data_IF_725603550108
#
_entry.id   IF_725603550108
#
_cell.length_a   1.000
_cell.length_b   1.000
_cell.length_c   1.000
_cell.angle_alpha   90.00
_cell.angle_beta   90.00
_cell.angle_gamma   90.00
#
_symmetry.space_group_name_H-M   'P 1'
#
loop_
_entity.id
_entity.type
_entity.pdbx_description
1 polymer ?
#
# COMPACT_ATOMS: atom_id res chain seq x y z
N UNK A 1 -33.68 25.55 -16.69
CA UNK A 1 -33.20 24.76 -18.02
C UNK A 1 -32.53 26.11 -18.40
N UNK A 2 -31.03 25.58 -17.88
CA UNK A 2 -29.69 26.77 -18.22
C UNK A 2 -29.10 26.69 -19.54
N UNK A 3 -29.10 27.00 -20.10
CA UNK A 3 -28.52 27.17 -21.82
C UNK A 3 -27.37 26.73 -21.49
N UNK A 4 -26.14 25.50 -22.23
CA UNK A 4 -24.59 25.35 -21.66
C UNK A 4 -24.25 26.72 -23.01
N UNK A 5 -22.93 26.97 -21.87
CA UNK A 5 -22.37 28.18 -22.37
C UNK A 5 -21.08 27.31 -23.31
N UNK A 6 -20.69 27.12 -24.44
CA UNK A 6 -19.48 26.97 -25.15
C UNK A 6 -18.60 27.56 -24.56
N UNK A 7 -17.12 27.25 -23.75
CA UNK A 7 -15.91 28.08 -23.21
C UNK A 7 -14.82 27.58 -24.12
N UNK A 8 -15.36 27.53 -25.48
CA UNK A 8 -13.68 27.73 -26.33
C UNK A 8 -13.63 26.45 -27.53
N UNK A 9 -12.84 26.96 -28.30
CA UNK A 9 -12.31 25.46 -29.16
C UNK A 9 -10.75 26.28 -29.29
N UNK A 10 -9.92 24.92 -29.23
CA UNK A 10 -7.98 25.29 -29.32
C UNK A 10 -7.95 24.13 -30.31
N UNK A 11 -6.99 24.55 -31.33
CA UNK A 11 -6.94 23.77 -32.60
C UNK A 11 -5.23 23.44 -32.09
N UNK A 12 -5.16 21.88 -31.77
CA UNK A 12 -3.41 21.06 -32.34
C UNK A 12 -3.27 21.31 -33.60
N UNK A 13 -1.59 21.49 -33.58
CA UNK A 13 -1.51 21.54 -35.44
C UNK A 13 -1.23 20.10 -35.61
N UNK A 14 -1.83 19.17 -35.27
CA UNK A 14 -1.74 17.63 -36.06
C UNK A 14 -3.35 17.30 -36.33
N UNK A 15 -4.11 18.02 -36.37
CA UNK A 15 -5.54 17.62 -37.39
C UNK A 15 -6.71 17.35 -36.22
N UNK A 16 -6.64 17.76 -34.78
CA UNK A 16 -7.32 17.16 -33.80
C UNK A 16 -8.51 18.68 -33.78
N UNK A 17 -9.65 18.89 -33.07
CA UNK A 17 -10.27 19.33 -32.33
C UNK A 17 -10.65 19.30 -31.26
N UNK A 18 -11.01 19.36 -29.88
CA UNK A 18 -10.94 19.35 -28.65
C UNK A 18 -12.38 20.26 -28.13
N UNK A 19 -13.48 19.98 -27.59
CA UNK A 19 -14.37 20.76 -27.05
C UNK A 19 -14.75 20.44 -25.89
N UNK A 20 -14.22 21.52 -25.01
CA UNK A 20 -14.64 21.08 -23.45
C UNK A 20 -15.83 22.24 -22.82
N UNK A 21 -16.89 20.98 -22.34
CA UNK A 21 -17.78 21.73 -21.21
C UNK A 21 -17.85 21.43 -20.00
N UNK A 22 -18.38 22.62 -19.02
CA UNK A 22 -17.87 22.30 -17.87
C UNK A 22 -19.84 22.60 -17.13
N UNK A 23 -19.91 21.94 -16.79
CA UNK A 23 -21.44 22.63 -16.12
C UNK A 23 -20.64 21.85 -13.94
N UNK A 24 -21.98 22.69 -13.34
CA UNK A 24 -21.63 23.08 -11.97
C UNK A 24 -21.21 21.28 -10.94
N UNK A 25 -21.21 20.23 -11.56
CA UNK A 25 -20.83 18.83 -11.38
C UNK A 25 -19.92 17.73 -11.73
N UNK A 26 -19.79 18.11 -13.28
CA UNK A 26 -19.30 17.41 -14.25
C UNK A 26 -18.11 18.18 -14.93
N UNK A 27 -17.20 17.65 -15.56
CA UNK A 27 -16.37 17.76 -16.99
C UNK A 27 -16.59 17.30 -17.91
N UNK A 28 -16.81 17.65 -19.08
CA UNK A 28 -16.99 16.50 -20.39
C UNK A 28 -16.00 16.92 -21.20
N UNK A 29 -15.26 16.12 -21.72
CA UNK A 29 -14.14 16.38 -22.67
C UNK A 29 -14.54 15.72 -23.74
N UNK A 30 -14.49 16.12 -25.19
CA UNK A 30 -14.62 15.39 -26.53
C UNK A 30 -13.47 16.23 -27.60
N UNK A 31 -12.75 14.74 -28.43
CA UNK A 31 -11.42 15.39 -29.19
C UNK A 31 -11.82 14.54 -30.33
N UNK A 32 -12.35 15.05 -31.39
CA UNK A 32 -12.02 14.20 -32.90
C UNK A 32 -11.25 14.56 -33.95
N UNK A 33 -10.91 13.70 -34.51
CA UNK A 33 -10.13 14.12 -35.58
C UNK A 33 -10.70 14.56 -37.09
N UNK A 34 -10.45 16.25 -37.27
CA UNK A 34 -11.19 16.80 -38.59
C UNK A 34 -11.88 15.76 -40.36
N UNK A 35 -12.10 14.83 -39.68
CA UNK A 35 -12.14 13.91 -41.08
C UNK A 35 -13.46 13.17 -40.96
N UNK A 36 -13.38 13.22 -39.95
CA UNK A 36 -15.82 12.25 -39.91
C UNK A 36 -16.35 13.53 -39.19
N UNK A 37 -17.50 13.76 -39.92
CA UNK A 37 -18.59 13.88 -39.57
C UNK A 37 -19.42 13.35 -38.60
N UNK A 38 -19.86 13.27 -37.33
CA UNK A 38 -20.16 12.47 -36.49
C UNK A 38 -19.67 12.81 -35.22
N UNK A 39 -20.78 12.72 -34.15
CA UNK A 39 -20.23 13.30 -33.57
C UNK A 39 -20.41 12.08 -32.39
N UNK A 40 -19.54 11.36 -31.32
CA UNK A 40 -19.16 9.93 -30.71
C UNK A 40 -18.91 10.78 -29.41
N UNK A 41 -20.14 10.89 -28.27
CA UNK A 41 -20.32 11.07 -26.84
C UNK A 41 -19.97 9.74 -25.78
N UNK A 42 -18.95 9.99 -25.23
CA UNK A 42 -18.83 8.81 -24.21
C UNK A 42 -19.08 9.36 -22.94
N UNK A 43 -20.22 8.53 -22.68
CA UNK A 43 -20.82 8.85 -21.26
C UNK A 43 -20.27 8.04 -20.19
N UNK A 44 -19.62 8.51 -18.75
CA UNK A 44 -18.83 8.03 -18.11
C UNK A 44 -19.70 7.77 -17.01
N UNK A 45 -21.13 7.84 -17.00
CA UNK A 45 -22.05 7.72 -15.59
C UNK A 45 -22.57 6.48 -15.07
N UNK A 46 -22.66 4.89 -15.82
CA UNK A 46 -22.64 4.13 -15.32
C UNK A 46 -21.59 2.74 -15.21
N UNK A 47 -21.46 1.85 -14.24
CA UNK A 47 -21.03 0.72 -13.98
C UNK A 47 -21.31 -0.70 -14.93
N UNK A 48 -20.55 -1.47 -15.36
CA UNK A 48 -21.16 -2.34 -16.36
C UNK A 48 -21.73 -3.67 -16.10
N UNK A 49 -22.37 -3.93 -16.92
CA UNK A 49 -23.01 -5.43 -16.68
C UNK A 49 -22.11 -6.62 -16.61
N UNK A 50 -22.54 -7.58 -15.76
CA UNK A 50 -21.40 -8.99 -16.02
C UNK A 50 -21.49 -9.48 -17.72
N UNK A 51 -20.87 -9.44 -18.34
CA UNK A 51 -20.57 -10.17 -19.81
C UNK A 51 -19.56 -9.48 -20.65
N UNK A 52 -19.33 -8.06 -20.37
CA UNK A 52 -17.97 -8.34 -21.21
C UNK A 52 -17.03 -7.34 -20.14
N UNK A 53 -15.99 -8.23 -19.53
CA UNK A 53 -14.50 -8.31 -18.78
C UNK A 53 -13.50 -8.23 -19.96
N UNK A 54 -13.32 -7.61 -20.85
CA UNK A 54 -12.00 -7.35 -21.58
C UNK A 54 -12.00 -6.11 -22.29
N UNK A 55 -10.85 -5.47 -21.42
CA UNK A 55 -10.61 -3.70 -21.93
C UNK A 55 -11.20 -2.62 -21.10
N UNK A 56 -11.44 -2.66 -20.28
CA UNK A 56 -11.43 -1.24 -19.35
C UNK A 56 -10.05 -0.90 -19.52
N UNK A 57 -9.62 -0.06 -19.73
CA UNK A 57 -8.43 0.54 -19.34
C UNK A 57 -8.49 1.92 -18.57
N UNK A 58 -7.51 1.88 -17.25
CA UNK A 58 -7.42 3.01 -16.41
C UNK A 58 -7.03 4.20 -16.61
N UNK A 59 -7.53 5.67 -16.42
CA UNK A 59 -6.78 6.77 -17.23
C UNK A 59 -5.28 7.51 -16.99
N UNK A 60 -4.60 6.38 -16.25
CA UNK A 60 -2.95 6.76 -16.08
C UNK A 60 -2.43 6.24 -17.57
N UNK A 61 -2.80 5.37 -18.71
CA UNK A 61 -2.63 5.34 -19.52
C UNK A 61 -3.07 5.36 -20.64
N UNK A 62 -3.61 6.63 -20.88
CA UNK A 62 -3.74 6.87 -21.89
C UNK A 62 -2.08 7.71 -22.41
N UNK A 63 -1.50 7.28 -21.77
CA UNK A 63 0.11 7.91 -22.00
C UNK A 63 1.44 7.36 -23.50
N UNK A 64 0.26 5.99 -23.50
CA UNK A 64 1.50 4.82 -24.49
C UNK A 64 0.29 4.85 -25.83
N UNK A 65 0.01 5.47 -26.01
CA UNK A 65 -1.23 5.19 -27.65
C UNK A 65 -0.67 6.38 -28.83
N UNK A 66 0.32 7.65 -28.39
CA UNK A 66 0.73 8.24 -29.64
C UNK A 66 2.30 8.57 -29.59
N UNK A 67 3.21 8.39 -30.50
CA UNK A 67 3.92 9.02 -30.45
C UNK A 67 4.04 10.49 -30.55
N UNK A 68 4.79 11.24 -29.46
CA UNK A 68 5.09 13.06 -29.66
C UNK A 68 4.09 13.66 -28.75
N UNK A 69 3.79 13.01 -27.74
CA UNK A 69 2.95 14.17 -26.92
C UNK A 69 3.42 14.89 -25.63
N UNK A 70 4.76 15.51 -25.58
CA UNK A 70 5.53 16.00 -24.82
C UNK A 70 4.83 17.01 -24.18
N UNK A 71 4.41 17.90 -25.44
CA UNK A 71 3.56 19.00 -25.02
C UNK A 71 2.38 19.10 -24.58
N UNK A 72 2.12 17.91 -24.86
CA UNK A 72 0.25 17.99 -24.95
C UNK A 72 -0.17 17.95 -23.31
N UNK A 73 1.11 17.08 -22.27
CA UNK A 73 0.98 17.13 -20.72
C UNK A 73 1.05 18.26 -20.20
N UNK A 74 1.82 19.51 -20.90
CA UNK A 74 1.87 20.93 -19.84
C UNK A 74 0.59 21.38 -20.04
N UNK A 75 0.30 21.60 -21.26
CA UNK A 75 -1.10 22.45 -21.03
C UNK A 75 -2.50 22.10 -20.75
N UNK A 76 -2.72 20.64 -20.64
CA UNK A 76 -3.94 20.19 -19.65
C UNK A 76 -3.54 21.09 -18.14
N UNK A 77 -2.51 20.52 -17.75
CA UNK A 77 -2.07 20.62 -16.06
C UNK A 77 -2.17 21.90 -15.81
N UNK A 78 -2.23 23.27 -16.45
CA UNK A 78 -1.91 24.46 -16.46
C UNK A 78 -3.53 24.92 -16.38
N UNK A 79 -4.18 24.75 -17.40
CA UNK A 79 -5.65 24.88 -17.41
C UNK A 79 -6.26 24.50 -16.03
N UNK A 80 -6.08 23.50 -15.81
CA UNK A 80 -7.00 22.94 -14.53
C UNK A 80 -6.14 24.27 -13.41
N UNK A 81 -5.00 24.23 -13.12
CA UNK A 81 -4.86 25.18 -11.52
C UNK A 81 -5.09 26.17 -12.20
N UNK A 82 -5.45 27.02 -12.52
CA UNK A 82 -6.27 28.53 -13.42
C UNK A 82 -7.84 28.37 -12.56
N UNK A 83 -8.77 27.20 -12.67
CA UNK A 83 -9.52 27.11 -11.87
C UNK A 83 -9.97 26.65 -10.45
N UNK A 84 -8.84 27.07 -10.05
CA UNK A 84 -8.65 26.83 -8.49
C UNK A 84 -8.28 27.06 -7.56
N UNK A 85 -8.70 28.78 -7.36
CA UNK A 85 -8.18 29.97 -6.45
C UNK A 85 -9.40 30.30 -6.01
N UNK A 86 -9.32 30.62 -4.41
CA UNK A 86 -10.72 30.95 -3.77
C UNK A 86 -10.69 32.49 -3.56
N UNK A 87 -11.92 32.59 -4.12
CA UNK A 87 -12.04 34.26 -3.84
C UNK A 87 -12.43 34.48 -2.63
N UNK A 88 -12.57 35.87 -1.60
CA UNK A 88 -12.54 36.03 -0.30
C UNK A 88 -13.99 36.92 0.05
N UNK A 89 -14.42 36.08 1.00
CA UNK A 89 -14.85 37.35 2.34
C UNK A 89 -16.05 37.61 1.86
N UNK A 90 -16.93 37.63 3.80
CA UNK A 90 -18.00 38.69 3.76
C UNK A 90 -19.49 38.71 3.02
N UNK A 91 -21.07 39.05 4.00
CA UNK A 91 -21.01 38.94 5.33
C UNK A 91 -22.68 38.84 5.47
N UNK A 92 -22.95 38.39 6.74
CA UNK A 92 -24.75 37.94 6.93
C UNK A 92 -25.61 38.87 7.76
N UNK A 93 -27.09 38.44 7.54
CA UNK A 93 -28.06 39.39 8.00
C UNK A 93 -29.13 39.07 7.20
N UNK A 94 -30.70 38.61 7.56
CA UNK A 94 -31.34 38.47 8.92
C UNK A 94 -32.78 37.31 8.58
N UNK A 95 -33.06 36.93 9.58
CA UNK A 95 -34.23 36.16 10.00
C UNK A 95 -35.47 37.34 9.66
N UNK A 96 -36.75 36.59 10.06
CA UNK A 96 -37.78 36.80 11.03
C UNK A 96 -38.56 35.31 11.07
N UNK A 97 -38.28 35.06 12.99
CA UNK A 97 -39.62 35.11 13.89
C UNK A 97 -41.36 34.55 13.26
N UNK A 98 -41.53 33.33 13.90
CA UNK A 98 -43.27 32.97 14.56
C UNK A 98 -43.13 32.00 16.17
N UNK A 99 -44.12 32.38 16.56
CA UNK A 99 -44.02 31.98 18.00
C UNK A 99 -44.93 30.62 17.68
N UNK A 100 -45.37 30.14 19.72
CA UNK A 100 -45.68 28.54 19.48
C UNK A 100 -47.20 28.46 20.02
N UNK A 101 -47.69 27.61 19.71
CA UNK A 101 -49.39 27.23 20.56
C UNK A 101 -49.08 26.03 21.19
N UNK A 102 -49.53 25.74 22.19
CA UNK A 102 -49.58 25.17 23.50
C UNK A 102 -51.38 24.96 23.93
N UNK A 103 -51.85 23.84 23.52
CA UNK A 103 -52.67 22.75 24.34
C UNK A 103 -52.47 21.36 24.22
N UNK A 104 -52.61 21.08 25.82
CA UNK A 104 -53.39 20.59 26.86
C UNK A 104 -54.20 19.56 26.11
N UNK A 105 -53.63 18.04 27.38
CA UNK A 105 -54.52 17.03 27.69
C UNK A 105 -56.04 17.26 28.41
N UNK A 106 -56.37 15.94 28.86
CA UNK A 106 -56.67 14.88 29.48
C UNK A 106 -57.61 13.67 28.83
N UNK A 107 -58.00 12.85 29.64
CA UNK A 107 -57.52 11.58 30.29
C UNK A 107 -57.76 9.99 30.28
N UNK A 108 -57.13 9.26 31.00
CA UNK A 108 -57.79 8.07 31.75
C UNK A 108 -58.33 6.84 30.95
N UNK A 109 -58.10 5.56 31.00
CA UNK A 109 -58.28 4.79 31.85
C UNK A 109 -57.81 2.96 31.91
N UNK A 110 -57.37 2.25 32.57
CA UNK A 110 -57.58 0.97 33.09
C UNK A 110 -56.73 -0.01 31.79
N UNK A 111 -55.78 -0.71 32.54
CA UNK A 111 -55.69 -2.01 32.57
C UNK A 111 -55.88 -3.41 31.54
N UNK A 112 -55.00 -3.87 30.60
CA UNK A 112 -54.96 -5.12 31.14
C UNK A 112 -53.38 -5.74 31.01
N UNK A 113 -52.71 -6.57 31.62
CA UNK A 113 -51.41 -7.69 31.12
C UNK A 113 -52.31 -8.90 30.19
N UNK A 114 -51.29 -8.90 28.92
CA UNK A 114 -51.00 -10.04 28.66
C UNK A 114 -49.32 -10.53 28.05
N UNK A 115 -48.69 -11.07 28.44
CA UNK A 115 -47.71 -11.79 27.67
C UNK A 115 -46.79 -11.78 26.44
N UNK A 116 -45.46 -11.29 27.18
CA UNK A 116 -44.74 -11.67 25.55
C UNK A 116 -45.00 -13.19 24.45
N UNK A 117 -44.23 -12.21 23.65
CA UNK A 117 -43.44 -12.90 22.76
C UNK A 117 -42.92 -11.92 21.37
N UNK A 118 -42.37 -10.87 21.48
CA UNK A 118 -41.93 -10.21 19.96
C UNK A 118 -40.73 -10.68 19.85
N UNK A 119 -40.27 -11.65 19.08
CA UNK A 119 -39.12 -11.96 18.65
C UNK A 119 -38.12 -11.05 18.30
N UNK A 120 -37.48 -9.90 19.38
CA UNK A 120 -36.77 -8.89 19.07
C UNK A 120 -35.60 -9.58 18.17
N UNK A 121 -35.69 -9.68 16.76
CA UNK A 121 -34.14 -9.91 15.79
C UNK A 121 -33.45 -8.88 16.20
N UNK A 122 -32.52 -9.28 16.98
CA UNK A 122 -30.95 -8.19 17.53
C UNK A 122 -30.40 -7.88 16.03
N UNK A 123 -30.85 -6.84 15.89
CA UNK A 123 -29.86 -5.85 15.01
C UNK A 123 -28.87 -6.20 15.51
N UNK A 124 -27.36 -6.22 14.42
CA UNK A 124 -26.20 -5.84 14.78
C UNK A 124 -26.21 -5.10 15.62
N UNK A 125 -25.06 -5.30 16.63
CA UNK A 125 -24.98 -4.01 18.09
C UNK A 125 -23.86 -3.49 16.94
N UNK A 126 -23.70 -2.05 17.00
CA UNK A 126 -23.08 -1.47 16.54
C UNK A 126 -21.55 -1.35 17.08
N UNK A 127 -21.08 -2.23 17.86
CA UNK A 127 -19.90 -2.49 18.02
C UNK A 127 -19.27 -3.46 17.43
N UNK A 128 -19.63 -4.00 16.23
CA UNK A 128 -18.66 -4.96 15.17
C UNK A 128 -17.76 -3.96 14.07
N UNK A 129 -17.71 -2.81 14.33
CA UNK A 129 -17.36 -2.04 13.55
C UNK A 129 -15.62 -1.11 13.82
N UNK A 130 -15.38 -1.73 14.55
CA UNK A 130 -13.71 -1.32 15.60
C UNK A 130 -13.06 -2.20 14.84
N UNK A 131 -12.21 -1.45 14.51
CA UNK A 131 -10.66 -2.23 14.31
C UNK A 131 -9.97 -3.41 15.16
N UNK A 132 -10.20 -4.40 15.09
CA UNK A 132 -9.28 -5.47 15.92
C UNK A 132 -7.66 -5.38 15.47
N UNK A 133 -7.35 -5.28 14.39
CA UNK A 133 -5.64 -5.06 13.61
C UNK A 133 -5.50 -3.67 13.38
N UNK A 134 -4.53 -3.40 13.35
CA UNK A 134 -3.60 -2.29 12.86
C UNK A 134 -2.69 -2.87 11.68
N UNK A 135 -2.47 -2.31 10.81
CA UNK A 135 -1.77 -2.89 9.44
C UNK A 135 -1.00 -1.59 9.24
N UNK A 136 0.38 -1.71 9.20
CA UNK A 136 1.72 -0.55 9.67
C UNK A 136 2.56 -0.60 8.18
N UNK A 137 2.32 -1.37 7.17
CA UNK A 137 3.44 -1.38 6.27
C UNK A 137 3.41 0.13 5.27
N UNK A 138 3.85 -0.33 4.68
CA UNK A 138 3.63 1.00 3.60
C UNK A 138 2.55 0.94 2.40
N UNK A 139 2.04 2.09 2.40
CA UNK A 139 1.06 1.99 1.77
C UNK A 139 0.58 1.30 0.26
N UNK A 140 -0.38 0.27 0.39
CA UNK A 140 -0.54 -0.85 -0.83
C UNK A 140 0.41 -1.80 -0.82
N UNK A 141 1.23 -1.85 0.40
CA UNK A 141 1.64 -3.15 0.72
C UNK A 141 0.59 -3.78 1.96
N UNK A 142 -0.18 -3.66 2.36
CA UNK A 142 -1.04 -4.18 3.45
C UNK A 142 -1.99 -5.24 2.98
N UNK A 143 -2.35 -5.10 1.62
CA UNK A 143 -3.80 -6.27 0.91
C UNK A 143 -3.47 -7.49 1.07
N UNK A 144 -2.18 -8.07 0.75
CA UNK A 144 -2.20 -9.89 1.04
C UNK A 144 -2.28 -10.07 3.00
N UNK A 145 -1.90 -9.21 3.81
CA UNK A 145 -2.42 -9.33 5.26
C UNK A 145 -4.20 -9.10 5.65
N UNK A 146 -4.29 -7.72 5.00
CA UNK A 146 -5.78 -7.44 5.08
C UNK A 146 -6.68 -9.06 4.52
N UNK A 147 -6.61 -9.70 3.47
CA UNK A 147 -7.26 -10.62 2.59
C UNK A 147 -6.74 -11.75 3.00
N UNK A 148 -5.44 -11.99 4.10
CA UNK A 148 -5.74 -13.38 4.88
C UNK A 148 -6.48 -13.46 6.12
N UNK A 149 -6.53 -12.25 6.58
CA UNK A 149 -7.21 -12.02 7.88
C UNK A 149 -9.07 -11.36 7.84
N UNK A 150 -9.23 -11.35 7.12
CA UNK A 150 -10.59 -11.28 6.70
C UNK A 150 -11.18 -12.43 6.17
N UNK A 151 -10.31 -13.31 6.22
CA UNK A 151 -11.02 -15.02 5.92
C UNK A 151 -11.38 -15.83 7.77
N UNK A 152 -11.05 -14.68 8.47
CA UNK A 152 -11.10 -14.61 9.96
C UNK A 152 -11.94 -14.01 10.72
N UNK A 153 -12.65 -13.16 9.67
CA UNK A 153 -13.69 -11.90 9.75
C UNK A 153 -13.12 -10.98 10.81
N UNK A 154 -12.06 -10.69 10.82
CA UNK A 154 -11.21 -9.56 11.29
C UNK A 154 -10.82 -8.44 10.32
N UNK A 155 -11.52 -7.46 11.14
CA UNK A 155 -11.49 -6.15 10.41
C UNK A 155 -10.22 -5.12 10.84
N UNK A 156 -9.59 -4.61 9.36
CA UNK A 156 -8.02 -4.27 9.78
C UNK A 156 -8.51 -2.92 9.49
N UNK A 157 -7.38 -2.18 10.43
CA UNK A 157 -7.01 -0.44 10.24
C UNK A 157 -5.86 -0.27 9.09
N UNK A 158 -5.75 0.43 7.95
CA UNK A 158 -4.71 0.67 7.56
C UNK A 158 -4.33 1.93 8.34
N UNK A 159 -2.67 1.87 8.61
CA UNK A 159 -1.95 2.78 8.98
C UNK A 159 -0.89 2.78 8.91
N UNK A 160 -0.44 2.91 7.45
CA UNK A 160 0.99 3.00 6.94
C UNK A 160 1.94 3.99 7.84
N UNK A 161 2.89 3.42 8.61
CA UNK A 161 4.01 4.00 9.43
C UNK A 161 5.24 4.53 8.82
N UNK A 162 5.42 3.86 7.65
CA UNK A 162 6.91 4.05 6.39
C UNK A 162 6.88 3.84 5.36
N UNK A 163 7.60 4.20 4.78
CA UNK A 163 7.77 4.03 3.46
C UNK A 163 9.20 4.11 2.95
N UNK A 164 8.96 3.80 1.25
CA UNK A 164 10.57 3.51 0.41
C UNK A 164 11.02 4.81 0.11
N UNK A 165 12.12 5.24 -0.05
CA UNK A 165 12.83 6.25 -0.46
C UNK A 165 13.91 5.90 -1.34
N UNK A 166 14.23 6.16 -2.20
CA UNK A 166 15.22 6.21 -2.82
C UNK A 166 17.33 5.94 -2.02
N UNK A 167 17.73 4.80 -2.16
CA UNK A 167 19.04 4.57 -1.78
C UNK A 167 20.07 5.28 -2.69
N UNK A 168 21.11 5.60 -1.86
CA UNK A 168 22.35 6.78 -2.35
C UNK A 168 22.99 5.59 -3.69
N UNK A 169 22.90 4.23 -4.10
CA UNK A 169 23.38 3.44 -5.19
C UNK A 169 22.17 2.78 -6.22
N UNK A 170 21.27 3.84 -5.66
CA UNK A 170 20.09 3.25 -6.76
C UNK A 170 20.16 3.23 -8.21
N UNK A 171 20.84 4.46 -8.56
CA UNK A 171 21.28 5.10 -9.88
C UNK A 171 22.13 4.05 -10.37
N UNK A 172 23.44 3.89 -9.82
CA UNK A 172 24.31 2.84 -10.43
C UNK A 172 23.88 1.83 -10.51
N UNK A 173 22.77 1.06 -9.89
CA UNK A 173 22.30 -0.39 -10.07
C UNK A 173 22.38 -1.05 -11.43
N UNK A 174 21.52 -0.20 -12.11
CA UNK A 174 21.77 -0.61 -14.22
C UNK A 174 22.98 -0.79 -14.49
N UNK A 175 23.98 0.20 -14.58
CA UNK A 175 25.27 0.02 -14.89
C UNK A 175 26.17 -1.25 -14.48
N UNK A 176 26.00 -0.93 -12.86
CA UNK A 176 26.48 -2.21 -12.28
C UNK A 176 26.28 -3.91 -12.61
N UNK A 177 24.86 -4.10 -13.17
CA UNK A 177 24.48 -5.08 -13.53
C UNK A 177 24.62 -5.27 -15.04
N UNK A 178 24.95 -4.03 -15.70
CA UNK A 178 25.12 -4.51 -17.17
C UNK A 178 26.73 -4.70 -17.55
N UNK A 179 27.48 -4.49 -16.57
CA UNK A 179 28.83 -3.87 -16.40
C UNK A 179 29.97 -5.37 -16.22
N UNK A 180 29.07 -6.18 -15.01
CA UNK A 180 29.42 -7.05 -14.41
C UNK A 180 29.05 -8.63 -14.77
N UNK A 181 29.73 -9.40 -14.68
CA UNK A 181 28.75 -10.60 -14.11
C UNK A 181 29.30 -10.75 -12.66
N UNK A 182 27.70 -11.32 -12.29
CA UNK A 182 27.81 -11.77 -11.06
C UNK A 182 27.50 -13.49 -10.73
N UNK A 183 27.87 -14.39 -9.96
CA UNK A 183 27.46 -15.36 -9.64
C UNK A 183 26.10 -15.87 -9.18
N UNK A 184 26.06 -14.73 -8.18
CA UNK A 184 24.69 -14.38 -7.56
C UNK A 184 24.17 -13.12 -7.62
N UNK A 185 22.92 -12.88 -7.64
CA UNK A 185 21.87 -11.96 -6.58
C UNK A 185 21.46 -12.12 -5.58
N UNK A 186 21.55 -11.44 -4.94
CA UNK A 186 20.89 -12.17 -3.48
C UNK A 186 19.66 -10.78 -3.03
N UNK A 187 18.53 -11.39 -2.47
CA UNK A 187 17.57 -10.62 -2.88
C UNK A 187 16.54 -11.26 -1.65
N UNK A 188 16.79 -9.90 -0.35
CA UNK A 188 16.40 -10.14 0.89
C UNK A 188 15.51 -9.64 1.54
N UNK A 189 14.13 -8.88 0.15
CA UNK A 189 12.91 -8.83 0.80
C UNK A 189 12.33 -8.51 -0.40
N UNK A 190 10.92 -8.35 -0.82
CA UNK A 190 10.14 -7.78 -1.57
C UNK A 190 10.40 -6.42 -2.10
N UNK A 191 10.97 -5.52 -1.40
CA UNK A 191 11.23 -4.45 -1.81
C UNK A 191 12.24 -4.34 -2.88
N UNK A 192 14.02 -4.99 -2.53
CA UNK A 192 14.94 -5.07 -3.17
C UNK A 192 14.72 -6.10 -4.22
N UNK A 193 13.65 -6.96 -4.35
CA UNK A 193 13.25 -7.68 -5.50
C UNK A 193 12.57 -6.59 -6.61
N UNK A 194 11.35 -5.73 -5.96
CA UNK A 194 11.15 -4.58 -7.19
C UNK A 194 12.47 -3.76 -7.01
N UNK A 195 13.04 -3.45 -6.62
CA UNK A 195 14.03 -2.16 -7.04
C UNK A 195 15.05 -2.80 -8.33
N UNK A 196 15.30 -4.46 -8.08
CA UNK A 196 16.32 -4.76 -8.83
C UNK A 196 15.79 -5.24 -9.82
N UNK A 197 14.16 -5.62 -10.03
CA UNK A 197 13.98 -5.81 -11.09
C UNK A 197 13.56 -5.00 -12.14
N UNK A 198 13.68 -3.73 -11.77
CA UNK A 198 13.45 -2.07 -12.58
C UNK A 198 14.84 -2.22 -13.04
N UNK A 199 15.83 -2.03 -12.53
CA UNK A 199 17.25 -1.86 -12.47
C UNK A 199 17.90 -3.00 -13.54
N UNK A 200 17.42 -4.14 -13.44
CA UNK A 200 17.61 -5.48 -14.50
C UNK A 200 17.14 -4.93 -15.95
N UNK A 201 15.38 -4.76 -15.86
CA UNK A 201 15.44 -4.32 -17.12
C UNK A 201 15.96 -3.22 -17.48
N UNK A 202 16.28 -2.44 -17.37
CA UNK A 202 16.94 -0.63 -17.43
C UNK A 202 18.71 -1.37 -18.10
N UNK A 203 19.21 -2.34 -17.34
CA UNK A 203 20.48 -2.71 -17.64
C UNK A 203 20.33 -4.01 -19.07
N UNK A 204 19.20 -4.04 -19.56
CA UNK A 204 19.38 -5.00 -21.02
C UNK A 204 18.61 -6.43 -20.73
N UNK A 205 18.24 -6.65 -19.58
CA UNK A 205 17.80 -7.90 -19.01
C UNK A 205 19.04 -9.29 -18.92
N UNK A 206 20.13 -8.72 -18.27
CA UNK A 206 21.26 -9.90 -18.83
C UNK A 206 20.97 -11.19 -17.76
N UNK A 207 21.54 -12.31 -17.98
CA UNK A 207 21.48 -13.80 -17.27
C UNK A 207 21.99 -13.37 -15.91
N UNK A 208 21.01 -13.83 -14.99
CA UNK A 208 21.71 -13.57 -13.27
C UNK A 208 20.77 -15.03 -12.77
N UNK A 209 21.51 -15.79 -11.37
CA UNK A 209 21.36 -16.43 -10.98
C UNK A 209 20.95 -15.97 -9.63
N UNK A 210 19.31 -15.72 -9.21
CA UNK A 210 19.00 -15.28 -7.97
C UNK A 210 18.71 -15.84 -6.67
N UNK A 211 19.23 -15.50 -5.89
CA UNK A 211 19.26 -16.05 -3.95
C UNK A 211 18.01 -15.22 -3.46
N UNK A 212 16.86 -16.20 -2.89
CA UNK A 212 15.83 -15.37 -2.36
C UNK A 212 15.42 -15.59 -0.67
N UNK A 213 15.73 -15.00 0.12
CA UNK A 213 15.74 -15.32 1.68
C UNK A 213 14.31 -15.91 1.88
N UNK A 214 13.47 -15.55 1.37
CA UNK A 214 12.17 -16.62 1.04
C UNK A 214 10.90 -16.30 0.08
N UNK A 215 9.64 -17.41 0.14
CA UNK A 215 8.84 -17.54 -0.25
C UNK A 215 7.74 -15.67 -1.26
N UNK A 216 7.91 -15.05 -0.02
CA UNK A 216 7.48 -13.46 0.04
C UNK A 216 8.22 -12.88 -1.16
N UNK A 217 9.54 -12.72 -0.98
CA UNK A 217 10.40 -12.27 -1.70
C UNK A 217 10.49 -13.15 -3.03
N UNK A 218 10.38 -14.35 -3.25
CA UNK A 218 10.74 -14.85 -4.77
C UNK A 218 9.12 -14.76 -5.47
N UNK A 219 7.91 -14.23 -4.44
CA UNK A 219 6.39 -13.99 -5.93
C UNK A 219 6.61 -12.87 -5.90
N UNK A 220 7.80 -11.65 -5.94
CA UNK A 220 7.76 -10.45 -6.96
C UNK A 220 8.56 -11.33 -8.40
N UNK A 221 9.30 -11.84 -8.43
CA UNK A 221 9.13 -12.18 -9.66
C UNK A 221 8.58 -13.27 -10.69
N UNK A 222 7.32 -13.69 -9.84
CA UNK A 222 6.62 -14.44 -11.01
C UNK A 222 6.43 -14.19 -12.43
N UNK A 223 5.91 -12.88 -12.37
CA UNK A 223 5.68 -12.37 -13.71
C UNK A 223 6.79 -11.81 -14.77
N UNK A 224 8.12 -11.63 -13.97
CA UNK A 224 9.54 -11.32 -14.63
C UNK A 224 9.92 -13.21 -15.32
N UNK A 225 9.11 -13.89 -14.53
CA UNK A 225 9.40 -15.39 -14.77
C UNK A 225 8.73 -16.11 -16.28
N UNK A 226 7.76 -15.29 -15.97
CA UNK A 226 7.25 -15.93 -17.31
C UNK A 226 7.13 -14.74 -18.66
N UNK A 227 7.59 -14.09 -18.73
CA UNK A 227 7.88 -12.97 -19.40
C UNK A 227 9.69 -13.17 -19.85
N UNK A 228 10.24 -13.94 -19.59
CA UNK A 228 11.77 -13.78 -19.89
C UNK A 228 11.92 -14.77 -20.17
N UNK A 229 12.63 -15.18 -21.56
CA UNK A 229 13.03 -16.30 -22.22
C UNK A 229 14.63 -16.92 -21.48
N UNK A 230 14.45 -16.95 -19.79
CA UNK A 230 15.41 -18.08 -19.00
C UNK A 230 16.28 -16.77 -18.69
N UNK A 231 16.22 -15.72 -19.11
CA UNK A 231 17.49 -14.67 -18.46
C UNK A 231 17.56 -14.50 -16.91
N UNK A 232 16.26 -14.93 -16.10
CA UNK A 232 16.10 -14.73 -14.44
C UNK A 232 16.09 -16.12 -14.10
N UNK A 233 17.08 -16.66 -13.03
CA UNK A 233 16.54 -17.68 -12.87
C UNK A 233 16.63 -17.84 -10.92
N UNK A 234 15.27 -18.22 -10.44
CA UNK A 234 15.33 -18.40 -8.74
C UNK A 234 15.82 -19.56 -8.45
N UNK A 235 17.64 -19.55 -8.00
CA UNK A 235 18.45 -20.75 -8.17
C UNK A 235 18.17 -21.41 -7.24
N UNK A 236 18.12 -20.31 -5.86
CA UNK A 236 18.46 -20.79 -4.00
C UNK A 236 17.41 -20.05 -3.78
N UNK A 237 16.92 -21.03 -2.51
CA UNK A 237 15.86 -20.32 -1.23
C UNK A 237 16.45 -21.23 0.42
N UNK A 238 16.43 -20.69 0.82
CA UNK A 238 17.20 -21.17 2.33
C UNK A 238 16.15 -21.97 2.89
N UNK A 239 16.49 -22.83 3.99
CA UNK A 239 16.24 -23.67 4.08
C UNK A 239 15.01 -22.76 5.87
N UNK A 240 15.36 -21.62 6.19
CA UNK A 240 14.77 -20.86 6.60
C UNK A 240 14.88 -19.40 6.02
N UNK A 241 13.75 -18.75 6.14
CA UNK A 241 13.57 -17.41 5.66
C UNK A 241 14.62 -16.31 6.57
N UNK A 242 15.52 -16.49 6.43
CA UNK A 242 16.35 -15.74 7.87
C UNK A 242 17.88 -15.23 6.82
N UNK A 243 18.44 -13.56 7.31
CA UNK A 243 19.94 -13.36 6.25
C UNK A 243 21.27 -14.30 6.54
N UNK A 244 20.98 -14.79 8.09
CA UNK A 244 21.69 -15.60 8.53
C UNK A 244 21.64 -16.87 7.66
N UNK A 245 20.59 -17.51 7.48
CA UNK A 245 20.42 -18.94 7.28
C UNK A 245 20.98 -18.78 5.35
N UNK A 246 20.48 -17.36 4.68
CA UNK A 246 20.43 -17.28 3.51
C UNK A 246 22.56 -17.39 3.26
N UNK A 247 23.00 -16.50 4.17
CA UNK A 247 24.67 -16.52 3.99
C UNK A 247 25.13 -17.57 4.51
N UNK A 248 24.71 -18.43 5.43
CA UNK A 248 25.05 -19.89 5.93
C UNK A 248 25.15 -21.00 4.36
N UNK A 249 23.77 -20.76 3.99
CA UNK A 249 23.46 -21.88 3.19
C UNK A 249 23.73 -21.89 1.33
N UNK A 250 23.95 -20.36 1.12
CA UNK A 250 24.26 -19.88 -0.30
C UNK A 250 25.50 -20.73 -1.11
N UNK A 251 25.21 -21.04 -2.28
CA UNK A 251 26.03 -22.33 -2.23
C UNK A 251 27.02 -21.47 -2.95
N UNK A 252 28.63 -22.18 -2.97
CA UNK A 252 29.69 -21.22 -3.30
C UNK A 252 30.41 -22.27 -4.55
N UNK A 253 29.95 -21.42 -6.06
CA UNK A 253 30.90 -22.12 -7.06
C UNK A 253 32.07 -21.85 -7.21
N UNK A 254 33.14 -22.49 -7.00
CA UNK A 254 34.19 -22.30 -7.60
C UNK A 254 35.43 -21.40 -6.16
N UNK A 255 36.30 -21.07 -7.10
CA UNK A 255 37.40 -20.60 -5.39
C UNK A 255 36.97 -19.13 -5.63
N UNK A 256 36.60 -18.48 -6.06
CA UNK A 256 36.16 -16.95 -6.23
C UNK A 256 34.69 -16.88 -6.72
N UNK A 257 33.63 -16.64 -5.75
CA UNK A 257 32.12 -16.65 -6.22
C UNK A 257 31.64 -15.50 -5.79
N UNK A 258 30.96 -14.22 -6.54
CA UNK A 258 31.07 -12.64 -6.59
C UNK A 258 29.35 -12.64 -6.62
N UNK A 259 28.90 -12.01 -5.55
CA UNK A 259 27.71 -11.62 -5.50
C UNK A 259 27.48 -10.30 -5.42
N UNK A 260 26.01 -9.69 -6.10
CA UNK A 260 25.62 -8.59 -6.30
C UNK A 260 24.94 -8.53 -5.26
N UNK A 261 24.33 -7.77 -3.74
CA UNK A 261 23.36 -7.38 -3.00
C UNK A 261 22.94 -6.30 -3.06
N UNK A 262 21.56 -5.94 -3.37
CA UNK A 262 21.02 -4.91 -3.48
C UNK A 262 20.26 -4.46 -2.24
N UNK A 263 20.37 -4.16 -1.31
CA UNK A 263 19.80 -4.47 0.43
C UNK A 263 19.51 -2.64 0.49
N UNK A 264 18.65 -2.29 1.50
CA UNK A 264 18.10 -1.66 2.42
C UNK A 264 19.07 -0.65 3.15
N UNK A 265 19.71 1.00 2.69
CA UNK A 265 20.41 0.95 3.69
C UNK A 265 20.42 1.14 5.23
N UNK A 266 19.59 0.68 5.55
CA UNK A 266 19.05 0.06 7.03
C UNK A 266 18.96 -1.18 7.13
N UNK A 267 19.61 -2.00 6.31
CA UNK A 267 19.48 -3.30 6.70
C UNK A 267 20.52 -3.12 7.59
N UNK A 268 21.19 -4.47 8.13
CA UNK A 268 22.79 -4.84 9.06
C UNK A 268 23.21 -5.59 7.75
N UNK A 269 24.41 -5.46 8.58
CA UNK A 269 25.60 -6.40 7.54
C UNK A 269 25.39 -7.90 7.70
N UNK A 270 24.69 -8.24 8.65
CA UNK A 270 24.87 -9.80 8.50
C UNK A 270 24.76 -10.61 7.40
N UNK A 271 24.52 -10.11 6.06
CA UNK A 271 24.46 -11.04 4.91
C UNK A 271 25.58 -10.71 4.45
N UNK A 272 26.10 -9.69 4.46
CA UNK A 272 27.96 -9.43 3.75
C UNK A 272 28.91 -9.64 4.58
N UNK A 273 28.80 -9.81 5.92
CA UNK A 273 29.44 -10.35 6.53
C UNK A 273 29.46 -12.36 7.07
N UNK A 274 28.20 -12.51 6.45
CA UNK A 274 27.96 -13.59 6.34
C UNK A 274 28.57 -14.34 5.43
N UNK A 275 28.48 -13.48 4.19
CA UNK A 275 28.73 -14.62 2.76
C UNK A 275 30.21 -14.00 3.03
N UNK A 276 30.90 -13.21 3.05
CA UNK A 276 32.20 -12.59 2.88
C UNK A 276 33.01 -13.69 3.87
N UNK A 277 32.64 -14.16 5.22
CA UNK A 277 33.35 -14.69 6.31
C UNK A 277 33.46 -16.17 5.48
N UNK A 278 32.15 -16.41 4.25
CA UNK A 278 32.56 -17.72 3.49
C UNK A 278 33.54 -17.81 2.32
N UNK A 279 33.93 -16.57 2.05
CA UNK A 279 35.03 -16.12 0.88
C UNK A 279 34.13 -16.13 -0.17
N UNK A 280 32.98 -15.45 -0.43
CA UNK A 280 32.17 -14.89 -1.27
C UNK A 280 32.94 -13.09 -1.08
N UNK A 281 33.10 -12.82 -2.78
CA UNK A 281 33.26 -11.12 -2.93
C UNK A 281 32.06 -10.94 -3.12
N UNK A 282 31.41 -9.88 -2.42
CA UNK A 282 29.89 -9.45 -2.13
C UNK A 282 30.17 -7.28 -1.86
N UNK A 283 29.40 -7.29 -3.13
CA UNK A 283 29.28 -5.96 -3.48
C UNK A 283 27.96 -5.51 -3.59
N UNK A 284 27.47 -4.82 -1.77
CA UNK A 284 26.50 -4.51 -1.35
C UNK A 284 26.08 -3.27 -2.13
N UNK A 285 25.37 -3.18 -2.00
CA UNK A 285 24.29 -1.76 -2.86
C UNK A 285 23.05 -1.09 -2.16
N UNK A 286 23.42 -0.17 -1.67
CA UNK A 286 21.94 0.53 -0.68
C UNK A 286 21.36 1.21 -1.69
N UNK A 287 20.58 0.38 -2.08
CA UNK A 287 19.67 0.84 -3.34
C UNK A 287 18.27 1.57 -2.57
N UNK A 288 18.01 1.35 -1.60
CA UNK A 288 16.51 1.89 -1.10
C UNK A 288 17.07 2.28 0.09
N UNK A 289 16.03 3.01 1.18
CA UNK A 289 16.19 2.98 2.47
C UNK A 289 14.87 3.19 2.82
N UNK A 290 14.05 3.08 4.21
CA UNK A 290 12.88 3.48 4.62
C UNK A 290 12.98 4.12 5.27
N UNK A 291 11.57 5.02 5.46
CA UNK A 291 11.59 6.63 6.27
C UNK A 291 10.52 6.32 7.06
N UNK A 292 9.94 7.00 8.22
CA UNK A 292 8.54 7.18 8.80
C UNK A 292 8.23 8.04 7.64
N UNK A 293 6.49 7.98 7.70
CA UNK A 293 5.82 8.39 7.47
C UNK A 293 5.58 9.90 7.55
N UNK A 294 5.55 11.11 6.62
CA UNK A 294 5.98 12.35 7.10
C UNK A 294 4.49 13.15 7.37
N UNK A 295 3.21 12.21 7.58
CA UNK A 295 1.78 12.79 8.50
C UNK A 295 1.17 11.42 8.82
N UNK A 296 0.81 11.70 9.89
CA UNK A 296 -0.48 10.29 10.34
C UNK A 296 -1.67 11.02 10.63
N UNK A 297 -2.39 11.09 9.97
CA UNK A 297 -4.14 11.36 10.30
C UNK A 297 -4.42 11.00 11.98
N UNK A 298 -4.80 12.06 12.70
CA UNK A 298 -4.85 12.16 14.35
C UNK A 298 -6.42 11.48 14.50
N UNK A 299 -7.28 11.28 13.37
CA UNK A 299 -8.34 10.84 13.67
C UNK A 299 -8.27 8.99 13.22
N UNK A 300 -7.67 9.02 12.47
CA UNK A 300 -7.21 7.68 12.07
C UNK A 300 -5.58 7.06 13.13
N UNK A 301 -4.94 7.42 14.06
CA UNK A 301 -4.01 6.84 14.91
C UNK A 301 -5.01 7.26 16.46
N UNK A 302 -6.30 7.66 16.08
CA UNK A 302 -7.09 7.39 18.00
C UNK A 302 -7.61 6.37 17.16
N UNK A 303 -8.41 5.75 16.40
CA UNK A 303 -9.04 4.74 16.20
C UNK A 303 -7.95 3.19 15.96
N UNK A 304 -6.69 3.77 16.03
CA UNK A 304 -5.44 2.69 16.07
C UNK A 304 -5.13 2.74 16.93
N UNK A 305 -5.11 3.31 18.13
CA UNK A 305 -4.81 3.66 19.72
C UNK A 305 -5.43 2.55 20.84
N UNK A 306 -6.58 2.42 19.70
CA UNK A 306 -7.46 1.62 20.62
C UNK A 306 -8.11 -0.03 20.12
N UNK A 307 -7.11 -0.17 19.03
CA UNK A 307 -7.22 -1.61 18.61
C UNK A 307 -6.52 -2.64 19.43
N UNK A 308 -6.98 -3.64 19.64
CA UNK A 308 -6.48 -4.49 20.48
C UNK A 308 -4.71 -5.32 19.90
N UNK A 309 -4.87 -4.88 18.62
CA UNK A 309 -3.16 -5.49 17.83
C UNK A 309 -2.77 -4.41 16.50
N UNK A 310 -1.67 -3.85 16.91
CA UNK A 310 -0.67 -3.66 16.20
C UNK A 310 -0.17 -4.30 14.97
N UNK A 311 -0.20 -4.84 14.03
CA UNK A 311 1.16 -5.72 13.40
C UNK A 311 2.16 -4.78 12.72
N UNK A 312 3.35 -5.14 13.31
CA UNK A 312 4.43 -4.37 12.32
C UNK A 312 5.82 -5.30 11.55
N UNK A 313 5.99 -5.03 10.36
CA UNK A 313 6.89 -6.11 9.20
C UNK A 313 8.55 -5.37 9.61
N UNK A 314 8.53 -4.71 10.16
CA UNK A 314 10.51 -4.18 10.55
C UNK A 314 10.49 -3.71 11.67
N UNK A 315 11.42 -3.53 12.06
CA UNK A 315 12.44 -2.63 13.06
C UNK A 315 11.80 -1.43 12.48
N UNK A 316 11.71 -0.46 11.44
CA UNK A 316 11.39 0.85 11.64
C UNK A 316 9.99 1.24 11.68
N UNK A 317 8.98 0.06 11.34
CA UNK A 317 7.71 -0.07 11.12
C UNK A 317 7.46 0.44 13.00
N UNK A 318 7.93 -0.60 14.16
CA UNK A 318 7.63 -0.55 15.47
C UNK A 318 8.30 0.58 16.53
N UNK A 319 9.57 1.06 15.50
CA UNK A 319 9.96 2.30 16.17
C UNK A 319 9.16 3.44 15.86
N UNK A 320 8.75 3.55 14.48
CA UNK A 320 7.66 4.83 13.71
C UNK A 320 6.87 4.92 15.04
N UNK A 321 6.01 3.46 15.46
CA UNK A 321 4.89 3.44 16.31
C UNK A 321 5.23 3.42 17.59
N UNK A 322 6.68 3.36 18.03
CA UNK A 322 6.80 4.05 19.24
C UNK A 322 6.75 5.47 19.38
N UNK A 323 7.17 6.03 18.35
CA UNK A 323 7.45 7.35 18.70
C UNK A 323 5.50 8.10 18.03
N UNK A 324 4.76 7.80 17.59
CA UNK A 324 3.23 8.27 17.96
C UNK A 324 2.35 8.16 19.30
N UNK A 325 3.45 6.68 20.48
CA UNK A 325 3.10 6.72 21.08
C UNK A 325 2.67 7.64 22.73
N UNK A 326 4.02 8.89 22.04
CA UNK A 326 4.11 9.58 23.00
C UNK A 326 4.38 9.01 24.83
N UNK A 327 4.73 9.65 25.95
CA UNK A 327 4.74 9.08 27.18
C UNK A 327 3.42 8.19 27.77
N UNK A 328 2.81 8.02 26.29
CA UNK A 328 1.35 7.22 26.79
C UNK A 328 1.67 5.92 27.31
N UNK A 329 0.98 5.26 28.27
CA UNK A 329 1.05 3.86 28.40
C UNK A 329 0.15 3.34 27.52
N UNK A 330 1.13 1.96 26.42
CA UNK A 330 0.04 1.18 25.57
C UNK A 330 0.17 0.21 25.92
N UNK A 331 -0.27 -0.56 26.20
CA UNK A 331 -0.30 -2.05 26.95
C UNK A 331 -1.05 -3.14 25.66
N UNK A 332 -1.38 -2.75 24.53
CA UNK A 332 -2.30 -3.42 23.55
C UNK A 332 -0.92 -4.73 22.95
N UNK A 333 -1.04 -5.44 22.01
CA UNK A 333 -0.49 -5.76 21.53
C UNK A 333 0.64 -5.75 19.86
N UNK A 334 1.24 -6.45 20.08
CA UNK A 334 2.04 -5.99 18.77
C UNK A 334 2.66 -6.89 18.14
N UNK A 335 2.43 -7.98 17.32
CA UNK A 335 2.32 -9.01 16.23
C UNK A 335 3.13 -8.60 15.04
N UNK A 336 4.46 -9.00 15.41
CA UNK A 336 5.59 -9.16 14.48
C UNK A 336 5.60 -9.86 14.09
N UNK A 337 6.22 -9.63 12.23
CA UNK A 337 6.70 -10.67 10.94
C UNK A 337 7.30 -11.46 11.13
N UNK A 338 8.48 -11.31 12.66
CA UNK A 338 9.55 -12.22 12.49
C UNK A 338 10.34 -11.59 13.75
N UNK A 339 11.35 -12.46 14.22
CA UNK A 339 12.12 -12.63 15.57
C UNK A 339 13.02 -10.99 15.38
N UNK A 340 13.44 -10.49 14.33
CA UNK A 340 14.35 -9.62 14.55
C UNK A 340 13.19 -8.25 15.13
N UNK A 341 12.28 -8.23 14.12
CA UNK A 341 11.23 -7.08 14.67
C UNK A 341 10.62 -7.27 16.15
N UNK A 342 10.67 -8.36 16.54
CA UNK A 342 9.56 -8.54 17.59
C UNK A 342 10.91 -8.34 19.22
N UNK A 343 12.28 -8.56 18.49
CA UNK A 343 13.56 -8.04 19.81
C UNK A 343 13.52 -6.49 19.72
N UNK A 344 13.43 -6.30 18.60
CA UNK A 344 13.53 -4.34 18.51
C UNK A 344 11.96 -3.64 19.35
N UNK A 345 10.86 -4.31 19.16
CA UNK A 345 9.88 -4.47 19.90
C UNK A 345 10.06 -4.31 21.05
N UNK A 346 10.57 -5.49 21.70
CA UNK A 346 11.30 -5.90 23.27
C UNK A 346 12.10 -4.41 23.76
N UNK A 347 13.18 -4.60 23.21
CA UNK A 347 13.69 -3.30 23.58
C UNK A 347 13.19 -1.79 23.76
N UNK A 348 12.19 -1.80 22.80
CA UNK A 348 11.20 0.03 22.96
C UNK A 348 10.48 -0.40 23.88
N UNK A 349 10.47 -1.29 24.97
CA UNK A 349 9.72 -1.56 26.10
C UNK A 349 8.07 -2.01 25.81
N UNK A 350 8.43 -2.68 24.97
CA UNK A 350 6.73 -3.14 24.39
C UNK A 350 6.46 -4.56 25.04
N UNK A 351 5.80 -5.27 26.04
CA UNK A 351 5.64 -6.31 26.48
C UNK A 351 5.13 -7.51 25.90
N UNK A 352 4.26 -6.96 25.78
CA UNK A 352 3.16 -8.03 24.72
C UNK A 352 3.37 -8.57 23.08
N UNK A 353 4.10 -9.40 23.14
CA UNK A 353 5.09 -9.48 21.48
C UNK A 353 4.95 -10.73 21.12
N UNK A 354 4.53 -10.65 20.10
CA UNK A 354 4.21 -12.18 19.07
C UNK A 354 4.73 -12.12 17.97
N UNK A 355 5.22 -13.33 17.55
CA UNK A 355 6.03 -13.70 16.35
C UNK A 355 5.78 -14.72 16.20
N UNK A 356 5.96 -15.49 14.90
CA UNK A 356 6.22 -16.91 14.27
C UNK A 356 7.76 -17.39 14.34
N UNK A 357 7.61 -18.74 15.16
CA UNK A 357 8.97 -19.51 14.75
C UNK A 357 9.60 -19.22 13.09
N UNK A 358 8.26 -19.46 12.42
CA UNK A 358 8.82 -19.42 11.02
C UNK A 358 8.25 -18.33 10.39
N UNK A 359 9.49 -17.39 9.71
CA UNK A 359 8.58 -16.15 9.21
C UNK A 359 8.00 -15.91 8.32
N UNK A 360 6.47 -15.52 7.69
CA UNK A 360 5.91 -15.73 6.44
C UNK A 360 4.95 -14.91 6.54
N UNK A 361 3.69 -14.88 5.69
CA UNK A 361 2.52 -14.15 5.64
C UNK A 361 1.61 -15.39 6.79
N UNK A 362 1.77 -16.79 6.64
CA UNK A 362 1.06 -17.59 7.42
C UNK A 362 1.10 -17.06 9.04
N UNK A 363 2.68 -17.62 9.05
CA UNK A 363 3.05 -17.36 10.43
C UNK A 363 2.60 -16.12 11.03
N UNK A 364 2.89 -14.97 10.57
CA UNK A 364 2.69 -13.92 11.03
C UNK A 364 0.82 -13.82 11.13
N UNK A 365 0.24 -14.14 10.17
CA UNK A 365 -1.44 -14.13 10.68
C UNK A 365 -1.58 -15.17 12.12
N UNK A 366 -1.24 -15.78 12.04
CA UNK A 366 -1.42 -16.97 13.12
C UNK A 366 -0.92 -15.96 14.84
N UNK A 367 0.29 -15.33 14.70
CA UNK A 367 0.69 -14.49 15.20
C UNK A 367 0.06 -13.17 15.70
N UNK A 368 -1.01 -12.83 15.22
CA UNK A 368 -2.00 -12.41 15.14
C UNK A 368 -3.35 -12.87 15.79
N UNK A 369 -3.70 -13.81 15.63
CA UNK A 369 -5.04 -14.78 16.12
C UNK A 369 -4.72 -15.08 17.39
N UNK A 370 -3.18 -15.56 17.74
CA UNK A 370 -2.65 -15.49 18.99
C UNK A 370 -2.99 -14.12 20.21
N UNK A 371 -2.38 -13.38 19.52
CA UNK A 371 -2.22 -11.79 20.27
C UNK A 371 -3.90 -11.19 20.21
N UNK A 372 -4.87 -11.71 19.25
CA UNK A 372 -6.00 -11.65 19.64
C UNK A 372 -6.78 -11.82 20.66
N UNK A 373 -6.52 -13.80 20.65
CA UNK A 373 -6.70 -14.75 21.54
C UNK A 373 -6.35 -14.13 23.26
N UNK A 374 -5.23 -13.75 23.35
CA UNK A 374 -4.70 -13.21 24.38
C UNK A 374 -5.74 -12.31 25.31
N UNK A 375 -5.89 -11.36 24.23
CA UNK A 375 -6.84 -10.21 24.75
C UNK A 375 -7.70 -10.31 24.83
N UNK A 376 -8.66 -11.15 24.37
CA UNK A 376 -10.28 -11.36 24.17
C UNK A 376 -10.12 -12.14 25.71
N UNK A 377 -9.40 -13.11 26.23
CA UNK A 377 -8.98 -13.75 27.59
C UNK A 377 -9.04 -12.50 28.69
N UNK A 378 -7.87 -11.45 28.61
CA UNK A 378 -7.68 -10.68 29.77
C UNK A 378 -8.67 -9.83 29.85
N UNK A 379 -9.76 -9.57 28.76
CA UNK A 379 -11.59 -8.74 29.24
C UNK A 379 -12.29 -9.78 30.05
N UNK A 380 -12.14 -11.23 29.85
CA UNK A 380 -12.94 -12.40 30.85
C UNK A 380 -12.44 -11.98 32.29
#
# INVERSE_FOLDING_TARGET
MGVPVVLGSSRCGSGWEIWTQISTVNLIIAIQPRARKGINIIDITQPPHATEMDRAIPVNDVITAVPGASSFAQHVTIMVQFSLSPLSSFPPYPLPLRRPIFIASPPTNAAASVIDAVSTSSSPSASNYAPKVVVTRERGKNGKLIDALAKYEINCLELPLIEHTQGPDLDRLPSVLGDNAFDWVVITSPEAGSVFLEAWRTSGMPHVKVGVVGTGTASIFKEALQSSNRTLDIAFVPSRATGKVLATELPKIGNKCTVLYPASAKASNEIEDGLSNRGFEVTRMNTYTTVPVQHVDHMVLKLALAAPVVTVASPSAISAWKNLLSDSEWNNSVACIGETTATMARSLGFTNVYYPIQPGLEGWVESILEALGSYDELLR
#
